data_IF_628345547809
#
_entry.id   IF_628345547809
#
_cell.length_a   1.000
_cell.length_b   1.000
_cell.length_c   1.000
_cell.angle_alpha   90.00
_cell.angle_beta   90.00
_cell.angle_gamma   90.00
#
_symmetry.space_group_name_H-M   'P 1'
#
loop_
_entity.id
_entity.type
_entity.pdbx_description
1 polymer ?
#
# COMPACT_ATOMS: atom_id res chain seq x y z
N UNK A 1 -22.88 4.32 12.05
CA UNK A 1 -22.27 3.25 11.77
C UNK A 1 -22.85 2.76 10.45
N UNK A 2 -24.58 2.95 10.33
CA UNK A 2 -24.73 3.02 9.21
C UNK A 2 -24.49 4.10 8.19
N UNK A 3 -24.14 5.26 8.74
CA UNK A 3 -23.72 6.22 7.45
C UNK A 3 -22.75 6.66 6.91
N UNK A 4 -21.45 5.91 7.62
CA UNK A 4 -19.98 5.59 7.09
C UNK A 4 -20.50 4.40 6.07
N UNK A 5 -20.88 3.40 6.24
CA UNK A 5 -21.01 2.70 5.99
C UNK A 5 -22.22 2.81 4.38
N UNK A 6 -23.20 3.43 4.47
CA UNK A 6 -24.17 4.27 3.40
C UNK A 6 -22.92 4.61 2.46
N UNK A 7 -22.33 5.79 2.88
CA UNK A 7 -21.56 6.46 2.32
C UNK A 7 -20.52 6.01 1.63
N UNK A 8 -20.08 4.88 2.04
CA UNK A 8 -19.09 3.70 1.24
C UNK A 8 -19.60 2.77 0.10
N UNK A 9 -20.86 2.27 0.09
CA UNK A 9 -22.62 1.64 -0.38
C UNK A 9 -22.94 2.19 -1.57
N UNK A 10 -22.63 3.51 -1.42
CA UNK A 10 -23.34 4.89 -2.26
C UNK A 10 -22.14 4.79 -3.17
N UNK A 11 -21.06 5.11 -2.75
CA UNK A 11 -19.69 5.30 -3.68
C UNK A 11 -19.31 4.16 -3.94
N UNK A 12 -19.24 2.77 -3.81
CA UNK A 12 -18.92 2.04 -4.38
C UNK A 12 -19.87 1.96 -6.09
N UNK A 13 -21.39 2.28 -5.79
CA UNK A 13 -21.94 2.26 -7.27
C UNK A 13 -22.02 3.57 -7.94
N UNK A 14 -21.66 4.52 -7.51
CA UNK A 14 -21.06 5.69 -8.32
C UNK A 14 -19.99 5.58 -9.49
N UNK A 15 -19.60 3.96 -9.27
CA UNK A 15 -18.27 3.83 -10.94
C UNK A 15 -19.68 3.78 -11.87
N UNK A 16 -21.17 3.61 -11.85
CA UNK A 16 -22.18 3.23 -12.83
C UNK A 16 -22.64 4.19 -12.99
N UNK A 17 -22.21 5.27 -13.97
CA UNK A 17 -22.42 6.68 -13.86
C UNK A 17 -23.89 7.13 -14.29
N UNK A 18 -25.21 7.12 -13.91
CA UNK A 18 -26.35 7.11 -13.93
C UNK A 18 -27.84 7.77 -12.87
N UNK A 19 -27.62 6.87 -11.27
CA UNK A 19 -28.29 7.25 -10.73
C UNK A 19 -27.87 6.84 -8.83
N UNK A 20 -27.68 7.63 -8.16
CA UNK A 20 -28.05 6.86 -6.94
C UNK A 20 -28.77 6.47 -6.81
N UNK A 21 -28.55 5.29 -6.29
CA UNK A 21 -30.02 4.33 -5.43
C UNK A 21 -30.37 4.79 -4.20
N UNK A 22 -31.39 4.80 -4.12
CA UNK A 22 -32.43 5.04 -2.92
C UNK A 22 -31.86 3.89 -1.94
N UNK A 23 -31.76 5.06 -0.80
CA UNK A 23 -31.11 4.12 0.04
C UNK A 23 -32.39 3.18 1.15
N UNK A 24 -31.97 2.12 1.28
CA UNK A 24 -33.33 0.89 1.61
C UNK A 24 -33.40 1.75 3.01
N UNK A 25 -35.29 1.61 3.01
CA UNK A 25 -35.35 2.52 4.29
C UNK A 25 -34.98 2.14 5.85
N UNK A 26 -34.61 0.69 5.92
CA UNK A 26 -34.68 0.00 6.92
C UNK A 26 -33.38 0.30 7.58
N UNK A 27 -32.27 0.94 6.87
CA UNK A 27 -31.34 2.08 7.28
C UNK A 27 -31.39 3.47 7.89
N UNK A 28 -32.43 3.78 8.16
CA UNK A 28 -32.17 4.86 9.46
C UNK A 28 -31.20 4.41 10.87
N UNK A 29 -30.68 5.31 11.09
CA UNK A 29 -29.71 4.99 12.39
C UNK A 29 -31.03 4.85 13.27
N UNK A 30 -31.43 4.08 14.14
CA UNK A 30 -32.08 4.45 14.89
C UNK A 30 -31.65 5.13 16.19
N UNK A 31 -32.02 6.27 16.53
CA UNK A 31 -31.68 7.05 17.33
C UNK A 31 -31.51 6.76 18.83
N UNK A 32 -32.40 5.46 19.08
CA UNK A 32 -32.43 4.87 20.28
C UNK A 32 -31.48 4.10 20.64
N UNK A 33 -30.63 3.88 19.62
CA UNK A 33 -29.53 3.04 20.06
C UNK A 33 -28.04 4.23 20.63
N UNK A 34 -28.36 4.83 20.05
CA UNK A 34 -26.77 5.92 19.89
C UNK A 34 -27.24 6.41 21.49
N UNK A 35 -29.11 6.50 22.17
CA UNK A 35 -29.54 7.56 22.98
C UNK A 35 -29.04 6.27 24.62
N UNK A 36 -29.12 4.89 24.06
CA UNK A 36 -28.61 3.47 25.17
C UNK A 36 -27.04 3.56 25.65
N UNK A 37 -26.27 3.79 24.16
CA UNK A 37 -25.47 3.35 24.58
C UNK A 37 -24.57 4.70 25.34
N UNK A 38 -24.67 5.63 25.17
CA UNK A 38 -24.65 6.90 25.84
C UNK A 38 -25.03 6.90 27.59
N UNK A 39 -26.23 6.40 27.51
CA UNK A 39 -26.20 6.26 28.73
C UNK A 39 -25.68 5.16 29.68
N UNK A 40 -24.72 4.27 28.43
CA UNK A 40 -24.22 2.87 29.17
C UNK A 40 -22.68 3.88 29.14
N UNK A 41 -22.32 4.73 28.72
CA UNK A 41 -20.90 4.53 28.47
C UNK A 41 -20.65 6.14 30.05
N UNK A 42 -21.91 6.73 30.33
CA UNK A 42 -22.28 7.72 31.48
C UNK A 42 -22.30 7.03 32.55
N UNK A 43 -23.09 5.34 32.45
CA UNK A 43 -22.83 4.92 33.92
C UNK A 43 -21.70 4.56 34.19
N UNK A 44 -20.42 4.16 32.90
CA UNK A 44 -19.44 3.62 32.96
C UNK A 44 -18.16 4.60 33.56
N UNK A 45 -18.67 5.93 33.12
CA UNK A 45 -17.80 6.66 34.00
C UNK A 45 -17.93 7.15 35.69
N UNK A 46 -19.34 7.07 36.08
CA UNK A 46 -19.94 7.07 37.22
C UNK A 46 -19.17 6.29 37.86
N UNK A 47 -19.25 5.07 37.59
CA UNK A 47 -18.27 3.81 37.80
C UNK A 47 -16.89 4.26 38.20
N UNK A 48 -16.12 5.23 37.34
CA UNK A 48 -14.48 5.21 37.01
C UNK A 48 -13.71 4.12 36.60
N UNK A 49 -14.90 3.32 35.59
CA UNK A 49 -14.10 2.65 34.61
C UNK A 49 -13.48 3.01 33.59
N UNK A 50 -14.59 4.60 33.37
CA UNK A 50 -13.90 5.27 31.85
C UNK A 50 -13.39 6.51 32.28
N UNK A 51 -12.12 6.71 32.28
CA UNK A 51 -11.87 7.90 32.34
C UNK A 51 -12.01 8.70 31.19
N UNK A 52 -11.84 9.17 29.92
CA UNK A 52 -12.08 9.90 28.49
C UNK A 52 -12.89 9.10 28.35
N UNK A 53 -14.08 9.88 28.24
CA UNK A 53 -15.15 9.59 26.70
C UNK A 53 -14.91 10.21 25.07
N UNK A 54 -15.16 10.06 24.40
CA UNK A 54 -14.47 10.30 23.04
C UNK A 54 -16.25 10.44 22.83
N UNK A 55 -16.77 11.39 22.38
CA UNK A 55 -17.83 11.83 21.95
C UNK A 55 -18.28 10.58 20.41
N UNK A 56 -19.55 10.24 20.91
CA UNK A 56 -19.68 9.08 20.18
C UNK A 56 -20.24 9.37 18.83
N UNK A 57 -20.84 10.61 18.27
CA UNK A 57 -20.40 11.17 16.93
C UNK A 57 -19.75 10.83 16.10
N UNK A 58 -18.41 11.80 16.96
CA UNK A 58 -16.97 11.66 16.23
C UNK A 58 -16.42 10.01 16.28
N UNK A 59 -17.05 8.95 16.52
CA UNK A 59 -16.29 7.86 16.75
C UNK A 59 -17.31 7.04 15.35
N UNK A 60 -18.50 7.46 15.42
CA UNK A 60 -19.36 6.62 14.28
C UNK A 60 -19.65 7.79 12.91
N UNK A 61 -18.81 9.21 12.88
CA UNK A 61 -18.67 9.55 11.88
C UNK A 61 -17.38 10.41 11.91
N UNK A 62 -16.05 10.12 12.02
CA UNK A 62 -14.87 10.39 12.02
C UNK A 62 -14.97 11.76 10.80
N UNK A 63 -15.01 12.78 11.23
CA UNK A 63 -14.25 13.64 10.11
C UNK A 63 -13.39 13.24 9.24
N UNK A 64 -12.11 12.42 9.21
CA UNK A 64 -10.70 11.99 8.40
C UNK A 64 -11.62 11.05 7.47
N UNK A 65 -13.02 10.51 8.00
CA UNK A 65 -13.61 9.74 6.80
C UNK A 65 -14.54 10.49 5.95
N UNK A 66 -14.67 11.59 5.88
CA UNK A 66 -15.53 12.63 5.63
C UNK A 66 -15.10 12.24 4.03
N UNK A 67 -15.86 11.84 3.28
CA UNK A 67 -15.69 12.01 1.44
C UNK A 67 -15.69 13.55 0.89
N UNK A 68 -14.88 14.23 0.70
CA UNK A 68 -15.01 15.58 0.19
C UNK A 68 -15.66 15.04 -1.16
N UNK A 69 -16.91 15.67 -1.37
CA UNK A 69 -18.04 15.55 -2.46
C UNK A 69 -17.55 16.29 -4.18
N UNK A 70 -16.33 16.98 -3.76
CA UNK A 70 -16.05 17.82 -5.02
C UNK A 70 -15.54 16.90 -5.97
N UNK A 71 -16.23 17.31 -7.04
CA UNK A 71 -15.91 16.35 -8.17
C UNK A 71 -14.77 16.54 -8.95
N UNK A 72 -14.11 18.11 -8.72
CA UNK A 72 -13.33 18.34 -9.60
C UNK A 72 -11.88 18.01 -9.00
N UNK A 73 -11.69 18.19 -7.50
CA UNK A 73 -10.80 17.51 -7.05
C UNK A 73 -10.47 15.93 -6.70
N UNK A 74 -11.80 15.03 -7.09
CA UNK A 74 -11.62 13.79 -7.31
C UNK A 74 -10.45 13.78 -8.96
N UNK A 75 -11.85 14.21 -9.59
CA UNK A 75 -11.28 14.55 -11.43
C UNK A 75 -9.63 14.66 -11.50
N UNK A 76 -9.45 15.34 -10.34
CA UNK A 76 -7.54 16.01 -10.44
C UNK A 76 -7.34 15.26 -9.73
N UNK A 77 -7.61 14.49 -9.03
CA UNK A 77 -6.56 13.19 -8.10
C UNK A 77 -6.74 12.08 -9.00
N UNK A 78 -7.38 11.88 -9.87
CA UNK A 78 -7.66 11.00 -10.83
C UNK A 78 -6.70 11.23 -12.04
N UNK A 79 -6.77 12.39 -12.69
CA UNK A 79 -6.15 12.91 -13.59
C UNK A 79 -4.40 12.64 -13.30
N UNK A 80 -4.54 13.56 -12.48
CA UNK A 80 -2.88 13.56 -11.85
C UNK A 80 -2.20 12.31 -11.11
N UNK A 81 -3.06 11.06 -11.22
CA UNK A 81 -2.19 9.89 -10.65
C UNK A 81 -2.66 8.74 -12.07
N UNK A 82 -3.25 9.58 -13.41
CA UNK A 82 -2.89 8.98 -14.95
C UNK A 82 -2.27 9.17 -15.61
N UNK A 83 -2.35 10.73 -15.88
CA UNK A 83 -1.33 11.70 -16.32
C UNK A 83 0.01 12.36 -15.68
N UNK A 84 1.01 11.21 -15.66
CA UNK A 84 2.09 11.97 -15.65
C UNK A 84 2.51 12.87 -16.67
N UNK A 85 2.28 13.88 -16.79
CA UNK A 85 2.37 14.84 -17.64
C UNK A 85 3.78 14.99 -17.99
N UNK A 86 4.31 14.73 -19.04
CA UNK A 86 5.50 15.26 -19.71
C UNK A 86 6.09 16.37 -19.78
N UNK A 87 6.20 17.05 -18.69
CA UNK A 87 6.76 18.46 -19.03
C UNK A 87 8.16 18.25 -18.74
N UNK A 88 8.92 18.70 -19.53
CA UNK A 88 10.73 18.91 -18.94
C UNK A 88 11.06 19.86 -18.47
N UNK A 89 11.62 19.75 -17.63
CA UNK A 89 12.97 20.70 -17.32
C UNK A 89 12.35 21.45 -15.65
N UNK A 90 12.48 20.70 -14.54
CA UNK A 90 12.92 20.25 -13.71
C UNK A 90 13.19 19.35 -12.69
N UNK A 91 14.62 18.72 -13.05
CA UNK A 91 14.76 17.33 -12.24
C UNK A 91 15.52 17.53 -10.56
N UNK A 92 13.70 16.99 -10.10
CA UNK A 92 13.70 17.01 -8.58
C UNK A 92 12.57 15.96 -8.88
N UNK A 93 12.38 15.11 -9.46
CA UNK A 93 11.79 13.66 -8.93
C UNK A 93 12.30 13.71 -7.64
N UNK A 94 11.45 13.50 -6.63
CA UNK A 94 11.93 12.50 -5.17
C UNK A 94 12.52 11.29 -5.40
N UNK A 95 13.45 10.66 -6.03
CA UNK A 95 13.63 9.40 -6.50
C UNK A 95 13.65 9.16 -4.96
N UNK A 96 12.66 8.57 -4.50
CA UNK A 96 13.05 7.58 -3.42
C UNK A 96 13.80 6.89 -3.59
N UNK A 97 14.80 6.78 -2.75
CA UNK A 97 16.59 6.26 -2.94
C UNK A 97 15.91 4.91 -2.25
N UNK A 98 15.69 4.20 -3.73
CA UNK A 98 16.16 2.60 -3.37
C UNK A 98 17.47 1.82 -2.74
N UNK A 99 17.18 1.52 -1.70
CA UNK A 99 18.38 0.96 -0.99
C UNK A 99 19.12 0.08 -1.79
N UNK A 100 20.32 0.64 -1.69
CA UNK A 100 21.15 -0.09 -2.39
C UNK A 100 21.58 -1.73 -1.93
N UNK A 101 21.18 -2.27 -2.73
CA UNK A 101 21.34 -4.10 -2.33
C UNK A 101 22.52 -4.49 -2.60
N UNK A 102 23.55 -5.01 -1.66
CA UNK A 102 24.82 -6.05 -1.48
C UNK A 102 25.01 -7.11 -2.67
N UNK A 103 25.83 -7.10 -3.58
CA UNK A 103 25.81 -8.01 -4.84
C UNK A 103 25.36 -9.63 -3.89
N UNK A 104 25.88 -9.82 -2.53
CA UNK A 104 25.78 -11.15 -1.41
C UNK A 104 24.60 -11.11 -1.52
N UNK A 105 23.25 -9.78 -1.38
CA UNK A 105 22.33 -10.17 -1.39
C UNK A 105 21.30 -10.36 -2.38
N UNK A 106 21.38 -9.70 -3.58
CA UNK A 106 21.08 -9.91 -5.05
C UNK A 106 21.29 -11.16 -5.15
N UNK A 107 22.56 -12.13 -5.07
CA UNK A 107 22.59 -13.47 -5.02
C UNK A 107 21.83 -14.18 -4.48
N UNK A 108 22.16 -14.19 -3.39
CA UNK A 108 20.31 -15.05 -2.49
C UNK A 108 19.03 -14.61 -2.91
N UNK A 109 19.04 -13.56 -3.08
CA UNK A 109 17.19 -13.16 -3.56
C UNK A 109 17.02 -13.80 -4.67
N UNK A 110 18.35 -14.18 -5.87
CA UNK A 110 18.22 -14.96 -6.83
C UNK A 110 17.60 -16.16 -6.65
N UNK A 111 18.38 -17.27 -5.81
CA UNK A 111 18.30 -18.21 -5.45
C UNK A 111 17.10 -18.50 -4.74
N UNK A 112 16.81 -17.29 -4.05
CA UNK A 112 15.28 -17.85 -3.61
C UNK A 112 14.62 -18.19 -5.03
N UNK A 113 14.29 -17.12 -5.62
CA UNK A 113 13.36 -16.91 -6.58
C UNK A 113 13.74 -18.24 -7.55
N UNK A 114 14.45 -18.51 -7.93
CA UNK A 114 15.15 -19.79 -8.73
C UNK A 114 14.15 -21.00 -7.70
N UNK A 115 14.59 -21.15 -6.53
CA UNK A 115 13.63 -22.31 -5.60
C UNK A 115 12.45 -22.33 -5.69
N UNK A 116 11.68 -21.23 -5.68
CA UNK A 116 10.43 -20.98 -5.62
C UNK A 116 9.99 -21.44 -6.80
N UNK A 117 10.55 -21.07 -7.95
CA UNK A 117 10.18 -21.60 -9.17
C UNK A 117 10.29 -22.96 -9.46
N UNK A 118 11.28 -23.01 -9.17
CA UNK A 118 11.61 -25.55 -9.19
C UNK A 118 10.34 -26.00 -8.56
N UNK A 119 9.89 -25.16 -7.41
CA UNK A 119 9.25 -26.12 -6.76
C UNK A 119 7.35 -25.93 -7.30
N UNK A 120 7.20 -24.92 -8.04
CA UNK A 120 5.71 -24.88 -9.42
C UNK A 120 5.70 -26.43 -9.82
N UNK A 121 3.99 -26.67 -9.57
CA UNK A 121 3.59 -28.03 -10.98
C UNK A 121 4.29 -27.37 -12.44
N UNK A 122 3.75 -25.87 -12.27
CA UNK A 122 4.04 -25.03 -13.71
C UNK A 122 4.86 -24.37 -14.01
N UNK A 123 6.24 -24.89 -13.41
CA UNK A 123 7.24 -23.20 -13.06
C UNK A 123 7.59 -22.98 -14.57
N UNK A 124 7.82 -21.71 -14.62
CA UNK A 124 8.20 -21.11 -16.01
C UNK A 124 9.42 -21.19 -16.20
N UNK A 125 10.00 -22.00 -17.46
CA UNK A 125 11.51 -22.49 -17.92
C UNK A 125 12.14 -20.84 -18.55
N UNK A 126 11.57 -20.09 -18.89
CA UNK A 126 11.64 -19.02 -19.32
C UNK A 126 12.03 -17.83 -18.11
N UNK A 127 11.22 -17.86 -17.04
CA UNK A 127 11.96 -17.30 -16.08
C UNK A 127 13.19 -17.56 -15.22
N UNK A 128 13.37 -19.05 -15.01
CA UNK A 128 14.70 -19.75 -14.60
C UNK A 128 15.50 -19.43 -15.83
N UNK A 129 15.89 -19.50 -16.73
CA UNK A 129 16.57 -18.90 -17.85
C UNK A 129 17.10 -17.33 -17.88
N UNK A 130 15.96 -16.23 -17.37
CA UNK A 130 16.51 -15.32 -17.14
C UNK A 130 16.94 -14.80 -15.78
N UNK A 131 16.77 -16.10 -14.54
CA UNK A 131 17.39 -15.56 -13.35
C UNK A 131 19.00 -16.33 -13.40
N UNK A 132 19.16 -17.26 -14.29
CA UNK A 132 20.61 -17.39 -14.23
C UNK A 132 21.74 -17.18 -14.98
N UNK A 133 20.84 -16.02 -16.00
CA UNK A 133 21.55 -14.98 -17.13
C UNK A 133 21.93 -14.32 -15.91
N UNK A 134 21.25 -13.40 -15.19
CA UNK A 134 20.91 -12.20 -14.13
C UNK A 134 22.16 -12.53 -12.99
N UNK A 135 21.79 -13.48 -12.82
CA UNK A 135 22.91 -14.28 -11.17
C UNK A 135 24.46 -14.48 -11.90
N UNK A 136 24.92 -14.73 -13.59
CA UNK A 136 25.95 -14.62 -13.81
C UNK A 136 26.54 -13.43 -14.18
N UNK A 137 25.41 -12.11 -14.09
CA UNK A 137 26.30 -10.93 -14.60
C UNK A 137 26.58 -10.30 -12.85
N UNK A 138 25.99 -10.71 -12.04
CA UNK A 138 26.03 -10.04 -10.67
C UNK A 138 27.35 -10.87 -10.26
N UNK A 139 27.76 -12.03 -10.32
CA UNK A 139 28.61 -13.29 -10.05
C UNK A 139 29.74 -12.39 -10.49
N UNK A 140 29.67 -12.15 -11.96
CA UNK A 140 30.75 -11.47 -13.20
C UNK A 140 31.43 -10.07 -12.26
N UNK A 141 30.48 -8.98 -11.83
CA UNK A 141 30.76 -7.81 -11.28
C UNK A 141 31.45 -8.22 -10.00
N UNK A 142 31.12 -9.09 -9.33
CA UNK A 142 31.60 -9.40 -7.60
C UNK A 142 33.16 -9.46 -8.03
N UNK A 143 33.32 -10.56 -9.19
CA UNK A 143 34.86 -11.00 -9.62
C UNK A 143 35.71 -10.13 -9.70
N UNK A 144 35.15 -9.35 -10.73
CA UNK A 144 35.60 -8.17 -11.41
C UNK A 144 35.90 -7.11 -9.90
N UNK A 145 34.98 -6.99 -9.73
CA UNK A 145 35.07 -5.80 -8.02
C UNK A 145 35.93 -5.95 -7.31
N UNK A 146 36.48 -7.27 -7.23
CA UNK A 146 37.62 -7.88 -5.70
C UNK A 146 38.96 -7.65 -6.87
N UNK A 147 39.08 -7.28 -7.84
CA UNK A 147 40.49 -7.18 -8.32
C UNK A 147 41.04 -8.63 -8.95
N UNK A 148 41.28 -8.77 -10.23
CA UNK A 148 42.25 -9.71 -10.43
C UNK A 148 43.63 -9.31 -9.91
N UNK A 149 44.03 -9.64 -8.75
CA UNK A 149 44.92 -9.74 -7.52
C UNK A 149 46.02 -10.62 -8.83
N UNK A 150 46.87 -9.74 -9.52
CA UNK A 150 47.87 -10.61 -10.25
C UNK A 150 48.55 -11.83 -9.07
N UNK A 151 48.93 -12.57 -10.09
CA UNK A 151 49.56 -13.86 -9.22
C UNK A 151 50.93 -13.67 -8.89
N UNK A 152 51.55 -13.04 -9.82
CA UNK A 152 53.18 -12.25 -9.64
C UNK A 152 53.18 -12.11 -8.37
N UNK A 153 51.82 -11.04 -7.93
CA UNK A 153 52.32 -10.37 -6.47
C UNK A 153 52.36 -11.07 -5.15
N UNK A 154 52.45 -12.34 -6.14
CA UNK A 154 52.38 -13.56 -4.35
C UNK A 154 53.78 -14.51 -4.96
N UNK A 155 54.85 -14.13 -5.80
CA UNK A 155 55.80 -14.57 -6.08
C UNK A 155 56.90 -13.39 -5.61
N UNK A 156 56.63 -12.28 -5.09
CA UNK A 156 57.67 -11.92 -5.15
C UNK A 156 57.99 -11.22 -3.31
N UNK A 157 57.35 -11.85 -2.32
CA UNK A 157 57.54 -11.87 -0.67
C UNK A 157 58.37 -12.75 -0.24
#
# INVERSE_FOLDING_TARGET
>A
MLRTIQNCWAKSQAIDFGARPLLPIDWQETSSVIISLQADIQRLQDIGHIQEVMNIHQFIDPIQEQVIEDVDTIIDSIVTRQSPEILTDNDEELQEEVPIVKENEALMAIQILRRYEEQQVDGDPDFLRVLGVQGRKIEYRRVRGLGQRDLRSWFHS
#
